data_IF_338727739069
#
_entry.id   IF_338727739069
#
_cell.length_a   1.000
_cell.length_b   1.000
_cell.length_c   1.000
_cell.angle_alpha   90.00
_cell.angle_beta   90.00
_cell.angle_gamma   90.00
#
_symmetry.space_group_name_H-M   'P 1'
#
loop_
_entity.id
_entity.type
_entity.pdbx_description
1 polymer ?
#
# COMPACT_ATOMS: atom_id res chain seq x y z
N UNK A 1 62.50 13.06 84.23
CA UNK A 1 61.90 11.67 84.52
C UNK A 1 60.76 11.17 83.61
N UNK A 2 60.59 11.40 82.31
CA UNK A 2 59.41 10.56 81.53
C UNK A 2 59.69 10.09 80.20
N UNK A 3 59.90 8.78 80.25
CA UNK A 3 60.51 7.91 79.24
C UNK A 3 59.67 6.37 79.57
N UNK A 4 58.79 6.42 80.39
CA UNK A 4 58.06 4.78 80.07
C UNK A 4 56.83 4.97 80.17
N UNK A 5 55.74 5.82 79.52
CA UNK A 5 54.68 5.85 79.34
C UNK A 5 54.27 5.57 77.62
N UNK A 6 55.92 5.71 77.24
CA UNK A 6 55.55 5.57 75.27
C UNK A 6 55.03 4.12 74.65
N UNK A 7 56.32 3.08 75.10
CA UNK A 7 56.27 1.61 74.75
C UNK A 7 55.30 0.78 75.44
N UNK A 8 54.12 1.02 76.54
CA UNK A 8 53.03 0.37 76.67
C UNK A 8 52.05 0.57 75.85
N UNK A 9 51.96 1.81 75.35
CA UNK A 9 50.60 2.69 74.05
C UNK A 9 50.99 2.01 72.83
N UNK A 10 52.26 1.64 72.48
CA UNK A 10 52.52 0.87 71.27
C UNK A 10 52.18 -0.57 71.36
N UNK A 11 52.37 -0.98 72.48
CA UNK A 11 51.87 -2.68 72.04
C UNK A 11 50.44 -3.13 72.79
N UNK A 12 50.37 -1.86 73.10
CA UNK A 12 48.23 -2.15 73.13
C UNK A 12 47.38 -1.63 71.98
N UNK A 13 48.29 -0.76 70.97
CA UNK A 13 48.11 -0.58 69.67
C UNK A 13 47.89 -1.21 68.54
N UNK A 14 49.36 -2.12 68.94
CA UNK A 14 49.45 -3.43 68.08
C UNK A 14 48.59 -4.73 68.33
N UNK A 15 48.15 -4.91 69.59
CA UNK A 15 46.99 -5.95 69.82
C UNK A 15 45.90 -5.72 69.24
N UNK A 16 45.43 -4.33 69.54
CA UNK A 16 44.26 -3.81 68.86
C UNK A 16 44.09 -4.64 67.14
N UNK A 17 44.90 -4.22 66.66
CA UNK A 17 44.95 -4.12 65.21
C UNK A 17 45.05 -5.54 64.35
N UNK A 18 45.82 -6.24 65.44
CA UNK A 18 45.63 -8.03 65.03
C UNK A 18 44.44 -8.84 65.65
N UNK A 19 43.83 -7.69 66.58
CA UNK A 19 42.72 -8.61 66.98
C UNK A 19 41.48 -8.14 66.14
N UNK A 20 41.66 -6.73 65.49
CA UNK A 20 40.33 -5.98 64.87
C UNK A 20 40.59 -6.90 63.40
N UNK A 21 41.65 -6.92 62.99
CA UNK A 21 41.97 -7.77 61.73
C UNK A 21 41.53 -9.36 61.77
N UNK A 22 41.89 -9.72 62.35
CA UNK A 22 40.98 -11.41 62.69
C UNK A 22 39.40 -11.42 62.76
N UNK A 23 38.64 -10.80 63.26
CA UNK A 23 37.56 -10.24 63.66
C UNK A 23 37.01 -10.16 62.13
N UNK A 24 37.31 -9.14 61.52
CA UNK A 24 37.34 -8.38 60.28
C UNK A 24 36.87 -9.82 58.99
N UNK A 25 38.36 -10.49 59.46
CA UNK A 25 38.98 -11.37 58.14
C UNK A 25 37.69 -12.66 58.66
N UNK A 26 37.61 -13.07 59.86
CA UNK A 26 36.72 -13.98 60.64
C UNK A 26 35.17 -13.96 60.10
N UNK A 27 35.21 -12.61 60.15
CA UNK A 27 33.56 -12.25 59.98
C UNK A 27 33.61 -12.40 58.53
N UNK A 28 34.08 -11.99 57.49
CA UNK A 28 34.05 -12.23 56.27
C UNK A 28 33.95 -13.30 55.76
N UNK A 29 34.41 -14.70 56.08
CA UNK A 29 34.67 -15.98 55.90
C UNK A 29 32.88 -16.70 56.57
N UNK A 30 32.94 -15.74 57.86
CA UNK A 30 31.38 -17.08 58.71
C UNK A 30 30.25 -16.25 57.79
N UNK A 31 30.49 -15.19 57.32
CA UNK A 31 29.54 -14.67 56.10
C UNK A 31 29.11 -14.81 55.18
N UNK A 32 29.59 -16.23 54.59
CA UNK A 32 29.15 -16.62 53.42
C UNK A 32 30.11 -16.71 51.92
N UNK A 33 30.33 -14.84 52.37
CA UNK A 33 30.60 -14.41 50.85
C UNK A 33 32.53 -14.60 50.18
N UNK A 34 33.00 -15.81 50.87
CA UNK A 34 34.01 -16.51 49.60
C UNK A 34 33.20 -17.10 48.89
N UNK A 35 32.21 -17.83 49.29
CA UNK A 35 31.54 -18.36 48.13
C UNK A 35 31.73 -18.32 46.35
N UNK A 36 32.02 -19.71 46.13
CA UNK A 36 32.68 -19.72 44.66
C UNK A 36 31.02 -19.70 43.84
N UNK A 37 30.48 -18.06 43.67
CA UNK A 37 29.43 -17.98 42.86
C UNK A 37 30.43 -17.90 41.42
N UNK A 38 30.75 -18.64 40.76
CA UNK A 38 30.86 -18.84 39.29
C UNK A 38 29.81 -18.87 38.39
N UNK A 39 29.07 -17.55 38.44
CA UNK A 39 28.07 -17.38 37.44
C UNK A 39 28.40 -17.65 35.99
N UNK A 40 28.18 -18.77 35.59
CA UNK A 40 27.92 -19.32 34.41
C UNK A 40 27.33 -18.64 33.52
N UNK A 41 27.23 -17.65 33.10
CA UNK A 41 26.51 -16.88 32.01
C UNK A 41 26.77 -17.90 30.67
N UNK A 42 25.31 -19.03 30.91
CA UNK A 42 25.58 -19.82 29.56
C UNK A 42 24.87 -18.06 28.52
N UNK A 43 25.35 -17.91 27.31
CA UNK A 43 25.09 -17.32 26.36
C UNK A 43 23.88 -18.28 25.23
N UNK A 44 22.55 -18.22 25.88
CA UNK A 44 22.03 -18.67 25.15
C UNK A 44 21.95 -18.17 23.56
N UNK A 45 22.62 -18.86 22.54
CA UNK A 45 22.61 -18.84 21.21
C UNK A 45 21.32 -18.14 20.99
N UNK A 46 20.79 -16.86 20.51
CA UNK A 46 19.74 -16.77 20.28
C UNK A 46 19.55 -16.94 18.56
N UNK A 47 19.13 -17.89 18.80
CA UNK A 47 18.81 -18.53 16.86
C UNK A 47 18.87 -17.57 15.62
N UNK A 48 19.35 -17.64 15.22
CA UNK A 48 19.32 -17.08 13.75
C UNK A 48 17.67 -16.72 13.41
N UNK A 49 16.99 -15.50 13.56
CA UNK A 49 15.85 -15.13 13.13
C UNK A 49 16.19 -14.70 12.08
N UNK A 50 16.01 -15.25 11.21
CA UNK A 50 15.69 -15.60 9.51
C UNK A 50 14.64 -14.29 9.43
N UNK A 51 15.08 -13.72 8.49
CA UNK A 51 14.58 -12.07 8.42
C UNK A 51 13.39 -12.64 7.94
N UNK A 52 11.77 -12.42 8.21
CA UNK A 52 10.97 -12.18 7.48
C UNK A 52 10.41 -12.22 6.11
N UNK A 53 10.81 -12.83 5.27
CA UNK A 53 10.84 -12.53 3.90
C UNK A 53 9.58 -12.09 3.12
N UNK A 54 9.22 -10.96 3.41
CA UNK A 54 8.34 -9.94 2.48
C UNK A 54 8.20 -10.72 1.23
N UNK A 55 7.05 -11.82 0.38
CA UNK A 55 6.87 -12.10 -1.03
C UNK A 55 7.12 -10.81 -1.76
N UNK A 56 8.05 -10.37 -2.35
CA UNK A 56 7.71 -9.33 -3.48
C UNK A 56 6.73 -9.47 -3.99
N UNK A 57 5.35 -8.93 -3.70
CA UNK A 57 4.16 -9.20 -5.06
C UNK A 57 5.22 -8.98 -6.39
N UNK A 58 4.93 -9.57 -7.33
CA UNK A 58 5.18 -9.77 -8.74
C UNK A 58 4.45 -7.90 -9.37
N UNK A 59 5.55 -7.04 -9.53
CA UNK A 59 5.29 -6.08 -9.74
C UNK A 59 5.04 -5.92 -11.42
N UNK A 60 3.63 -5.82 -11.69
CA UNK A 60 3.20 -6.00 -13.45
C UNK A 60 4.20 -4.36 -14.13
N UNK A 61 4.53 -5.22 -15.21
CA UNK A 61 5.18 -4.07 -16.48
C UNK A 61 3.83 -3.10 -17.11
N UNK A 62 4.23 -2.25 -17.47
CA UNK A 62 3.41 -1.02 -17.94
C UNK A 62 2.69 -2.19 -18.89
N UNK A 63 3.28 -3.02 -19.34
CA UNK A 63 2.74 -3.96 -20.70
C UNK A 63 1.79 -4.50 -20.05
N UNK A 64 1.59 -5.23 -19.00
CA UNK A 64 1.02 -6.30 -18.32
C UNK A 64 0.01 -5.53 -18.24
N UNK A 65 0.28 -4.49 -17.42
CA UNK A 65 -1.28 -3.44 -16.69
C UNK A 65 -2.08 -3.57 -17.95
N UNK A 66 -1.23 -2.44 -19.09
CA UNK A 66 -2.13 -2.68 -20.31
C UNK A 66 -3.17 -3.40 -21.08
N UNK A 67 -2.52 -4.94 -21.26
CA UNK A 67 -2.80 -5.73 -21.69
C UNK A 67 -4.42 -6.82 -20.50
N UNK A 68 -3.99 -6.25 -19.32
CA UNK A 68 -5.24 -6.14 -18.13
C UNK A 68 -6.29 -5.43 -18.08
N UNK A 69 -5.87 -4.26 -18.60
CA UNK A 69 -6.91 -3.22 -18.29
C UNK A 69 -7.54 -2.60 -19.42
N UNK A 70 -6.78 -2.54 -20.31
CA UNK A 70 -7.21 -1.84 -22.15
C UNK A 70 -8.57 -2.58 -22.44
N UNK A 71 -8.93 -3.34 -22.18
CA UNK A 71 -10.38 -4.38 -22.90
C UNK A 71 -11.42 -3.96 -22.06
N UNK A 72 -11.05 -2.94 -20.63
CA UNK A 72 -12.26 -2.72 -20.14
C UNK A 72 -12.91 -1.40 -20.32
N UNK A 73 -12.03 -0.65 -21.62
CA UNK A 73 -12.31 0.80 -22.07
C UNK A 73 -12.54 0.36 -23.25
N UNK A 74 -13.74 1.53 -23.56
CA UNK A 74 -14.60 1.57 -24.76
C UNK A 74 -14.44 2.47 -25.21
N UNK A 75 -15.08 2.84 -26.46
CA UNK A 75 -15.34 3.62 -27.25
C UNK A 75 -16.91 4.19 -27.42
N UNK A 76 -16.97 5.39 -27.39
CA UNK A 76 -18.59 5.76 -27.55
C UNK A 76 -18.43 6.90 -28.11
N UNK A 77 -20.08 6.51 -29.38
CA UNK A 77 -20.22 7.81 -30.56
C UNK A 77 -21.91 7.54 -29.67
N UNK A 78 -21.60 9.35 -29.26
CA UNK A 78 -23.85 9.39 -29.54
C UNK A 78 -23.67 10.26 -30.18
N UNK A 79 -25.20 10.42 -31.21
CA UNK A 79 -25.41 11.03 -32.27
C UNK A 79 -26.85 11.80 -31.49
N UNK A 80 -27.14 12.85 -32.40
CA UNK A 80 -27.94 14.04 -31.64
C UNK A 80 -28.88 14.67 -33.06
N UNK A 81 -30.36 13.95 -33.62
CA UNK A 81 -30.50 14.75 -34.06
C UNK A 81 -31.11 16.23 -33.98
N UNK A 82 -30.80 17.29 -34.78
CA UNK A 82 -31.77 18.46 -34.57
C UNK A 82 -32.16 18.82 -35.50
N UNK A 83 -33.52 19.12 -35.33
CA UNK A 83 -34.05 19.84 -37.20
C UNK A 83 -33.71 20.70 -37.08
N UNK A 84 -33.17 21.38 -37.99
CA UNK A 84 -33.18 22.54 -38.93
C UNK A 84 -34.14 23.23 -39.22
N UNK A 85 -34.73 24.23 -39.08
CA UNK A 85 -35.53 25.31 -39.53
C UNK A 85 -35.54 25.95 -41.39
N UNK A 86 -36.30 26.06 -41.83
CA UNK A 86 -36.53 26.38 -43.21
C UNK A 86 -36.23 27.60 -43.36
N UNK A 87 -34.99 28.07 -44.49
CA UNK A 87 -34.71 29.72 -44.33
C UNK A 87 -35.46 29.96 -45.74
N UNK A 88 -36.46 31.08 -45.37
CA UNK A 88 -37.05 31.42 -46.91
C UNK A 88 -36.39 32.98 -47.17
N UNK A 89 -35.41 33.05 -46.40
CA UNK A 89 -34.57 34.17 -47.30
C UNK A 89 -33.29 33.17 -48.30
N UNK A 90 -32.70 32.30 -47.96
CA UNK A 90 -32.05 31.22 -49.01
C UNK A 90 -32.74 30.30 -49.62
N UNK A 91 -33.98 30.03 -49.22
CA UNK A 91 -34.89 28.75 -50.05
C UNK A 91 -34.22 27.48 -49.83
N UNK A 92 -33.85 27.45 -48.57
CA UNK A 92 -33.12 26.36 -48.05
C UNK A 92 -34.38 25.56 -47.35
N UNK A 93 -34.53 24.10 -48.29
CA UNK A 93 -35.89 23.25 -47.19
C UNK A 93 -35.19 23.01 -45.86
N UNK A 94 -36.37 23.19 -44.96
CA UNK A 94 -36.07 22.44 -43.57
C UNK A 94 -35.68 21.06 -43.91
N UNK A 95 -35.01 20.25 -42.48
CA UNK A 95 -34.26 18.92 -42.63
C UNK A 95 -33.91 18.68 -40.78
N UNK A 96 -33.83 17.77 -41.01
CA UNK A 96 -33.21 16.71 -39.77
C UNK A 96 -31.92 16.65 -39.88
N UNK A 97 -30.81 17.30 -39.28
CA UNK A 97 -29.47 17.34 -39.49
C UNK A 97 -28.64 16.20 -38.34
N UNK A 98 -28.14 14.96 -38.32
CA UNK A 98 -27.60 14.70 -36.96
C UNK A 98 -26.17 14.84 -37.01
N UNK A 99 -25.59 15.53 -35.44
CA UNK A 99 -24.76 15.58 -34.60
C UNK A 99 -24.01 14.37 -34.21
N UNK A 100 -22.74 14.38 -34.17
CA UNK A 100 -22.16 13.65 -32.96
C UNK A 100 -21.28 14.10 -32.65
N UNK A 101 -21.18 13.12 -31.08
CA UNK A 101 -19.87 13.78 -29.82
C UNK A 101 -19.57 11.53 -29.89
N UNK A 102 -17.89 12.30 -29.72
CA UNK A 102 -16.95 11.17 -29.68
C UNK A 102 -16.46 11.16 -28.22
N UNK A 103 -16.27 9.57 -27.55
CA UNK A 103 -15.94 10.06 -26.28
C UNK A 103 -15.25 8.78 -25.75
N UNK A 104 -14.83 8.33 -25.02
CA UNK A 104 -14.35 6.89 -24.14
C UNK A 104 -15.42 6.84 -22.75
N UNK A 105 -15.09 5.53 -22.79
CA UNK A 105 -15.96 5.25 -21.41
C UNK A 105 -15.47 4.09 -20.01
N UNK A 106 -15.98 3.49 -19.71
CA UNK A 106 -15.02 2.11 -18.81
C UNK A 106 -16.23 0.96 -18.59
N UNK A 107 -15.97 -0.18 -18.44
CA UNK A 107 -16.69 -1.26 -18.13
C UNK A 107 -16.61 -1.21 -16.45
N UNK A 108 -17.54 -1.50 -15.48
CA UNK A 108 -17.66 -1.45 -14.34
C UNK A 108 -18.40 -2.87 -13.69
N UNK A 109 -18.52 -3.33 -14.43
CA UNK A 109 -19.10 -4.52 -14.06
C UNK A 109 -19.85 -5.48 -14.86
N UNK A 110 -19.53 -7.02 -14.63
CA UNK A 110 -20.23 -7.78 -15.67
C UNK A 110 -21.06 -7.87 -16.28
N UNK A 111 -22.25 -7.25 -15.87
CA UNK A 111 -24.05 -6.73 -16.62
C UNK A 111 -23.48 -5.82 -17.23
N UNK A 112 -22.40 -5.30 -17.41
CA UNK A 112 -21.97 -4.36 -18.85
C UNK A 112 -22.29 -3.14 -18.27
N UNK A 113 -22.65 -2.57 -17.21
CA UNK A 113 -22.55 -1.37 -16.92
C UNK A 113 -21.14 -0.04 -17.73
N UNK A 114 -20.98 0.56 -18.00
CA UNK A 114 -20.79 1.60 -18.95
C UNK A 114 -20.53 3.57 -18.26
N UNK A 115 -19.09 3.35 -17.72
CA UNK A 115 -19.23 4.81 -17.31
C UNK A 115 -19.19 5.83 -17.91
N UNK A 116 -19.17 7.04 -18.51
CA UNK A 116 -18.66 7.93 -19.41
C UNK A 116 -19.01 9.21 -18.86
N UNK A 117 -18.38 10.59 -19.16
CA UNK A 117 -18.49 11.30 -19.00
C UNK A 117 -19.96 12.22 -19.46
N UNK A 118 -20.70 12.58 -18.78
CA UNK A 118 -22.02 13.78 -19.29
C UNK A 118 -22.14 13.88 -20.31
N UNK A 119 -21.48 15.04 -20.50
CA UNK A 119 -21.45 15.83 -21.80
C UNK A 119 -21.30 14.73 -22.95
N UNK A 120 -20.99 13.87 -22.83
CA UNK A 120 -20.76 12.72 -24.32
C UNK A 120 -21.81 12.20 -24.55
N UNK A 121 -22.83 12.02 -23.72
CA UNK A 121 -24.23 11.27 -24.22
C UNK A 121 -25.39 12.15 -23.46
N UNK A 122 -25.25 13.70 -22.98
CA UNK A 122 -26.33 14.75 -22.92
C UNK A 122 -26.76 15.24 -24.30
N UNK A 123 -28.47 14.37 -23.95
CA UNK A 123 -29.14 15.14 -25.35
C UNK A 123 -29.13 14.11 -26.65
N UNK A 124 -28.39 13.13 -26.38
CA UNK A 124 -28.08 12.46 -27.26
C UNK A 124 -29.46 11.40 -27.50
N UNK A 125 -29.53 11.28 -28.60
CA UNK A 125 -31.17 10.30 -29.33
C UNK A 125 -30.69 9.03 -29.56
N UNK A 126 -29.58 8.95 -30.22
CA UNK A 126 -28.69 7.18 -29.62
C UNK A 126 -27.14 7.33 -28.83
N UNK A 127 -27.27 6.69 -28.41
CA UNK A 127 -25.83 5.97 -28.10
C UNK A 127 -25.23 4.37 -28.56
N UNK A 128 -24.03 4.69 -29.02
CA UNK A 128 -23.61 3.25 -29.52
C UNK A 128 -22.13 3.50 -28.55
N UNK A 129 -21.62 1.87 -28.05
CA UNK A 129 -20.67 2.04 -27.60
C UNK A 129 -19.89 0.40 -28.12
N UNK A 130 -18.56 0.66 -28.49
CA UNK A 130 -17.44 0.08 -29.17
C UNK A 130 -16.59 -0.68 -28.25
N UNK A 131 -16.23 -2.36 -28.13
CA UNK A 131 -15.07 -2.28 -27.67
C UNK A 131 -13.73 -2.62 -28.33
N UNK A 132 -13.00 -2.58 -27.97
CA UNK A 132 -11.55 -2.61 -28.40
C UNK A 132 -11.76 -4.17 -28.84
N UNK A 133 -11.26 -4.68 -30.30
CA UNK A 133 -11.03 -6.32 -30.82
C UNK A 133 -9.65 -6.50 -30.02
N UNK A 134 -9.47 -7.35 -29.02
CA UNK A 134 -8.71 -8.41 -28.75
C UNK A 134 -8.00 -9.05 -30.00
N UNK A 135 -6.50 -9.07 -30.17
CA UNK A 135 -5.58 -9.74 -30.75
C UNK A 135 -6.00 -11.34 -30.78
N UNK A 136 -6.52 -11.90 -29.77
CA UNK A 136 -6.94 -13.48 -29.76
C UNK A 136 -8.52 -13.66 -30.71
N UNK A 137 -8.81 -12.65 -31.02
CA UNK A 137 -10.41 -13.17 -31.14
C UNK A 137 -10.00 -13.41 -33.09
N UNK A 138 -10.12 -14.48 -33.21
CA UNK A 138 -9.99 -15.20 -34.84
C UNK A 138 -11.16 -15.61 -34.82
N UNK A 139 -12.44 -15.51 -34.41
CA UNK A 139 -13.37 -15.41 -34.48
C UNK A 139 -14.06 -14.74 -35.54
N UNK A 140 -13.89 -14.84 -36.82
CA UNK A 140 -14.15 -13.76 -37.87
C UNK A 140 -16.28 -13.51 -37.71
N UNK A 141 -16.46 -12.39 -36.55
CA UNK A 141 -17.62 -11.81 -36.59
C UNK A 141 -17.24 -10.38 -37.58
N UNK A 142 -18.29 -9.97 -38.10
CA UNK A 142 -17.65 -9.05 -39.44
C UNK A 142 -18.10 -7.71 -38.31
N UNK A 143 -17.03 -6.47 -38.88
CA UNK A 143 -16.87 -5.48 -38.49
C UNK A 143 -18.08 -4.82 -38.50
N UNK A 144 -18.57 -4.89 -37.08
CA UNK A 144 -19.72 -3.82 -37.60
C UNK A 144 -20.94 -4.62 -36.51
N UNK A 145 -20.77 -5.42 -35.38
CA UNK A 145 -21.84 -5.48 -34.21
C UNK A 145 -21.38 -4.74 -33.18
N UNK A 146 -21.70 -3.75 -33.16
CA UNK A 146 -22.20 -2.58 -32.53
C UNK A 146 -23.19 -2.59 -31.79
N UNK A 147 -22.74 -3.02 -30.16
CA UNK A 147 -23.16 -3.59 -28.94
C UNK A 147 -23.91 -1.95 -29.07
N UNK A 148 -25.23 -2.32 -28.98
CA UNK A 148 -26.03 -1.22 -28.35
C UNK A 148 -26.36 -1.06 -26.78
N UNK A 149 -24.94 -0.47 -25.93
CA UNK A 149 -25.18 -0.56 -24.80
C UNK A 149 -26.00 0.92 -24.57
N UNK A 150 -27.07 0.66 -23.62
CA UNK A 150 -27.72 1.72 -22.98
C UNK A 150 -26.98 2.67 -21.50
N UNK A 151 -26.11 3.04 -22.33
CA UNK A 151 -25.14 4.20 -21.66
C UNK A 151 -25.98 4.61 -20.79
N UNK A 152 -26.34 4.77 -19.37
CA UNK A 152 -26.49 5.39 -18.39
C UNK A 152 -25.84 6.37 -17.73
N UNK A 153 -26.07 7.66 -17.81
CA UNK A 153 -25.28 9.14 -17.70
C UNK A 153 -25.14 8.33 -16.05
N UNK A 154 -24.04 8.46 -15.15
CA UNK A 154 -24.10 8.61 -14.10
C UNK A 154 -24.13 10.53 -13.50
N UNK A 155 -25.54 11.13 -13.66
CA UNK A 155 -26.00 12.16 -13.07
C UNK A 155 -25.29 12.00 -11.60
N UNK A 156 -24.74 14.01 -11.05
CA UNK A 156 -24.67 14.09 -10.07
C UNK A 156 -25.89 14.22 -8.98
N UNK A 157 -25.28 14.05 -7.83
CA UNK A 157 -26.26 13.73 -6.70
C UNK A 157 -27.39 15.05 -5.85
#
# INVERSE_FOLDING_TARGET
MHRTLRTRRAVELGVAAIAGGAIVLGGAASLGKLGSKTTVVRELASGAVEPASFAQPKRLSIHEIYDQAAPGVVHITASTTVQQPADPFFGTPGGAQSQQAVGSGFVIDKSGHVVTNDHVVTGASRVQVSFRRGSGDRHRRPAGERAVARAAAAGPR
#
